data_IF_065610886016
#
_entry.id   IF_065610886016
#
_cell.length_a   1.000
_cell.length_b   1.000
_cell.length_c   1.000
_cell.angle_alpha   90.00
_cell.angle_beta   90.00
_cell.angle_gamma   90.00
#
_symmetry.space_group_name_H-M   'P 1'
#
loop_
_entity.id
_entity.type
_entity.pdbx_description
1 polymer ?
#
# COMPACT_ATOMS: atom_id res chain seq x y z
N UNK A 1 26.67 12.84 9.18
CA UNK A 1 25.71 11.82 8.87
C UNK A 1 25.88 12.53 7.66
N UNK A 2 25.65 11.61 6.45
CA UNK A 2 25.46 11.88 4.93
C UNK A 2 24.09 12.00 4.75
N UNK A 3 23.81 12.85 3.76
CA UNK A 3 22.37 12.84 2.84
C UNK A 3 21.98 12.21 2.21
N UNK A 4 21.69 10.56 2.89
CA UNK A 4 21.57 9.41 1.72
C UNK A 4 20.21 9.28 1.05
N UNK A 5 19.48 10.66 1.30
CA UNK A 5 18.40 11.20 0.14
C UNK A 5 18.51 12.79 0.05
N UNK A 6 18.45 13.34 -1.52
CA UNK A 6 17.95 14.69 -1.18
C UNK A 6 16.67 14.77 -1.21
N UNK A 7 16.10 15.06 0.13
CA UNK A 7 14.79 15.16 0.94
C UNK A 7 15.10 15.87 2.23
N UNK A 8 14.79 17.10 2.02
CA UNK A 8 14.61 18.15 3.07
C UNK A 8 14.08 18.07 3.52
N UNK A 9 13.24 17.41 4.94
CA UNK A 9 12.17 17.01 5.79
C UNK A 9 12.21 17.69 6.90
N UNK A 10 13.21 18.71 7.24
CA UNK A 10 13.52 19.52 7.82
C UNK A 10 13.55 18.39 9.72
N UNK A 11 13.01 18.63 10.88
CA UNK A 11 12.92 18.46 11.59
C UNK A 11 12.63 16.95 11.88
N UNK A 12 11.74 16.51 10.79
CA UNK A 12 11.09 15.12 11.39
C UNK A 12 12.34 13.95 11.57
N UNK A 13 11.67 13.04 12.71
CA UNK A 13 12.14 11.73 12.33
C UNK A 13 12.41 10.54 11.42
N UNK A 14 12.77 11.37 10.58
CA UNK A 14 13.45 10.22 9.51
C UNK A 14 13.79 8.95 9.84
N UNK A 15 13.32 7.65 9.48
CA UNK A 15 14.15 6.61 9.90
C UNK A 15 14.17 5.60 8.21
N UNK A 16 13.50 5.73 7.23
CA UNK A 16 14.06 5.67 5.73
C UNK A 16 12.99 6.50 5.24
N UNK A 17 13.48 6.50 3.75
CA UNK A 17 12.97 7.68 2.79
C UNK A 17 13.49 6.58 1.40
N UNK A 18 12.30 6.41 0.15
CA UNK A 18 12.51 5.76 -0.62
C UNK A 18 11.74 6.52 -2.00
N UNK A 19 12.79 7.12 -2.92
CA UNK A 19 11.96 8.20 -3.99
C UNK A 19 11.36 6.93 -4.68
N UNK A 20 10.23 7.22 -5.69
CA UNK A 20 9.89 6.42 -6.60
C UNK A 20 9.21 6.99 -7.82
N UNK A 21 9.03 8.59 -7.74
CA UNK A 21 9.27 8.76 -9.28
C UNK A 21 10.01 10.74 -8.34
N UNK A 22 10.91 11.04 -9.26
CA UNK A 22 12.07 12.20 -8.93
C UNK A 22 11.28 13.23 -8.60
N UNK A 23 11.38 13.84 -7.30
CA UNK A 23 11.25 15.35 -6.63
C UNK A 23 10.36 16.09 -6.83
N UNK A 24 8.91 15.60 -6.53
CA UNK A 24 8.06 14.62 -6.58
C UNK A 24 7.77 13.42 -5.68
N UNK A 25 7.84 12.57 -5.60
CA UNK A 25 7.04 11.35 -4.77
C UNK A 25 7.91 10.46 -3.93
N UNK A 26 7.63 10.76 -2.64
CA UNK A 26 8.69 9.94 -2.02
C UNK A 26 7.20 8.71 -0.67
N UNK A 27 8.03 7.39 -0.47
CA UNK A 27 7.55 7.08 0.61
C UNK A 27 8.31 6.86 1.97
N UNK A 28 8.21 7.13 2.61
CA UNK A 28 8.96 7.43 4.39
C UNK A 28 8.40 6.76 5.22
N UNK A 29 9.11 6.01 6.36
CA UNK A 29 9.18 5.66 7.47
C UNK A 29 9.57 6.60 8.76
N UNK A 30 8.64 7.32 9.70
CA UNK A 30 9.03 8.20 10.23
C UNK A 30 8.46 7.34 12.01
N UNK A 31 9.90 7.98 12.81
CA UNK A 31 9.60 7.63 14.19
C UNK A 31 8.73 8.90 14.78
N UNK A 32 7.70 8.65 14.54
CA UNK A 32 6.66 9.53 15.42
C UNK A 32 6.28 9.08 16.79
N UNK A 33 6.73 9.93 17.59
CA UNK A 33 6.21 9.94 18.92
C UNK A 33 5.24 10.85 19.67
N UNK A 34 4.73 11.58 19.01
CA UNK A 34 3.77 12.62 18.74
C UNK A 34 3.14 13.31 17.55
N UNK A 35 1.89 13.27 16.86
CA UNK A 35 1.17 14.41 16.18
C UNK A 35 1.81 14.05 14.41
N UNK A 36 0.35 14.51 13.78
CA UNK A 36 1.05 14.24 12.32
C UNK A 36 1.64 15.28 11.76
N UNK A 37 2.93 15.28 10.71
CA UNK A 37 3.32 16.20 10.21
C UNK A 37 2.59 17.33 9.05
N UNK A 38 2.93 18.42 9.67
CA UNK A 38 2.04 19.42 8.65
C UNK A 38 2.90 19.56 7.49
N UNK A 39 1.89 19.91 6.59
CA UNK A 39 2.16 19.93 4.78
C UNK A 39 3.05 21.65 4.96
N UNK A 40 3.62 22.33 3.79
CA UNK A 40 4.47 23.28 3.70
C UNK A 40 3.86 23.89 2.50
N UNK A 41 4.42 24.68 2.10
CA UNK A 41 4.47 25.28 0.54
C UNK A 41 4.98 25.01 -0.11
N UNK A 42 6.03 23.58 -0.53
CA UNK A 42 6.78 22.97 -1.01
C UNK A 42 6.58 21.31 -0.67
N UNK A 43 5.73 21.02 0.33
CA UNK A 43 5.57 19.34 0.88
C UNK A 43 4.36 18.74 1.22
N UNK A 44 3.55 18.30 0.71
CA UNK A 44 2.68 17.51 1.32
C UNK A 44 2.37 16.29 1.43
N UNK A 45 2.04 16.26 3.15
CA UNK A 45 2.00 15.05 4.02
C UNK A 45 0.68 13.81 3.65
N UNK A 46 0.89 12.92 3.09
CA UNK A 46 0.18 11.97 4.20
C UNK A 46 0.07 10.58 4.22
N UNK A 47 -0.57 9.87 4.95
CA UNK A 47 -0.57 8.52 5.64
C UNK A 47 -1.99 7.77 6.02
N UNK A 48 -1.44 6.65 5.68
CA UNK A 48 -2.67 5.34 5.57
C UNK A 48 -3.24 4.66 6.85
N UNK A 49 -2.11 4.61 7.63
CA UNK A 49 -1.89 3.99 8.89
C UNK A 49 -3.20 4.10 9.61
N UNK A 50 -4.30 4.61 9.72
CA UNK A 50 -5.48 4.89 9.70
C UNK A 50 -6.92 5.04 9.29
N UNK A 51 -6.78 4.77 8.10
CA UNK A 51 -7.52 5.27 6.57
C UNK A 51 -7.91 4.06 5.79
N UNK A 52 -6.40 2.84 5.94
CA UNK A 52 -6.95 1.74 4.76
C UNK A 52 -6.35 0.58 5.86
N UNK A 53 -7.58 0.22 6.98
CA UNK A 53 -6.56 -0.39 8.19
C UNK A 53 -7.65 -1.92 7.43
N UNK A 54 -6.60 -3.03 7.81
CA UNK A 54 -6.88 -4.04 7.48
C UNK A 54 -7.88 -4.79 8.54
N UNK A 55 -9.15 -5.38 8.24
CA UNK A 55 -9.83 -6.22 9.19
C UNK A 55 -9.25 -8.14 9.48
N UNK A 56 -8.74 -8.24 10.85
CA UNK A 56 -7.99 -9.56 10.81
C UNK A 56 -9.09 -10.33 11.53
N UNK A 57 -8.75 -11.92 11.08
CA UNK A 57 -9.55 -12.92 11.38
C UNK A 57 -9.24 -13.28 12.49
N UNK A 58 -7.95 -13.02 12.84
CA UNK A 58 -7.01 -13.57 13.92
C UNK A 58 -5.70 -12.85 13.96
N UNK A 59 -4.53 -13.04 13.70
CA UNK A 59 -3.47 -12.79 13.86
C UNK A 59 -2.68 -12.50 12.52
N UNK A 60 -3.30 -12.46 11.59
CA UNK A 60 -3.24 -11.90 10.12
C UNK A 60 -3.08 -10.05 10.27
N UNK A 61 -2.45 -9.43 9.33
CA UNK A 61 -2.94 -8.27 9.68
C UNK A 61 -2.68 -7.54 8.23
N UNK A 62 -2.66 -8.49 7.31
CA UNK A 62 -2.51 -7.89 5.81
C UNK A 62 -2.40 -8.88 5.03
N UNK A 63 -1.84 -8.78 3.59
CA UNK A 63 -2.04 -7.58 2.79
C UNK A 63 -3.32 -7.02 2.57
N UNK A 64 -3.15 -5.59 2.25
CA UNK A 64 -4.62 -4.66 2.08
C UNK A 64 -5.49 -5.69 1.26
N UNK A 65 -7.11 -5.73 1.01
CA UNK A 65 -7.09 -5.88 0.04
C UNK A 65 -7.38 -5.15 -1.50
N UNK A 66 -8.14 -5.65 -2.53
CA UNK A 66 -8.26 -4.87 -3.78
C UNK A 66 -8.91 -3.68 -4.06
N UNK A 67 -9.92 -3.38 -2.71
CA UNK A 67 -10.70 -2.44 -2.86
C UNK A 67 -9.48 -1.06 -2.23
N UNK A 68 -9.00 -1.69 -0.86
CA UNK A 68 -8.44 -0.59 0.06
C UNK A 68 -6.80 -0.29 -0.86
N UNK A 69 -6.33 -1.26 -1.94
CA UNK A 69 -5.42 -0.79 -3.24
C UNK A 69 -5.60 -0.20 -3.92
N UNK A 70 -6.75 -0.19 -4.77
CA UNK A 70 -7.83 1.08 -5.48
C UNK A 70 -7.82 1.96 -5.24
N UNK A 71 -8.62 2.46 -3.87
CA UNK A 71 -8.56 3.66 -3.19
C UNK A 71 -7.34 4.37 -3.05
N UNK A 72 -6.54 3.88 -2.15
CA UNK A 72 -4.77 4.32 -2.33
C UNK A 72 -4.12 4.68 -3.67
N UNK A 73 -4.15 4.08 -4.81
CA UNK A 73 -4.57 4.42 -6.39
C UNK A 73 -4.91 5.06 -6.65
N UNK A 74 -5.81 5.69 -6.62
CA UNK A 74 -7.03 6.79 -6.80
C UNK A 74 -6.07 8.24 -6.20
N UNK A 75 -5.88 7.89 -4.68
CA UNK A 75 -6.04 9.04 -3.82
C UNK A 75 -4.56 9.42 -4.30
N UNK A 76 -3.55 8.73 -4.68
CA UNK A 76 -1.69 8.51 -4.83
C UNK A 76 -1.92 10.05 -6.42
N UNK A 77 -2.86 9.39 -7.59
CA UNK A 77 -2.64 9.77 -8.36
C UNK A 77 -3.70 11.18 -8.41
N UNK A 78 -4.70 11.67 -7.76
CA UNK A 78 -5.13 13.15 -7.42
C UNK A 78 -4.38 13.83 -6.93
N UNK A 79 -4.17 13.40 -5.52
CA UNK A 79 -2.56 14.48 -5.01
C UNK A 79 -1.09 14.56 -6.05
N UNK A 80 -0.86 13.30 -6.79
CA UNK A 80 -0.12 13.90 -7.50
C UNK A 80 -0.48 14.93 -9.07
N UNK A 81 -2.09 14.64 -9.53
CA UNK A 81 -2.33 15.44 -10.71
C UNK A 81 -2.55 17.00 -9.96
N UNK A 82 -2.99 16.64 -8.56
CA UNK A 82 -3.11 18.57 -7.65
C UNK A 82 -2.31 19.25 -7.26
N UNK A 83 -1.22 18.43 -7.49
CA UNK A 83 0.23 19.57 -6.90
C UNK A 83 0.82 19.29 -8.35
N UNK A 84 0.57 19.13 -9.40
CA UNK A 84 1.27 19.44 -10.76
C UNK A 84 1.02 20.60 -11.57
N UNK A 85 -0.27 21.23 -11.38
CA UNK A 85 -0.57 22.02 -12.08
C UNK A 85 -0.07 23.74 -10.95
N UNK A 86 -0.24 23.38 -9.91
CA UNK A 86 0.54 24.31 -8.89
C UNK A 86 1.78 25.33 -8.90
N UNK A 87 1.78 26.38 -8.83
CA UNK A 87 3.24 27.44 -9.60
C UNK A 87 4.35 26.64 -8.62
N UNK A 88 4.19 26.28 -7.68
CA UNK A 88 5.34 25.36 -7.21
C UNK A 88 4.74 24.03 -7.59
N UNK A 89 5.40 22.89 -8.13
CA UNK A 89 5.54 21.24 -8.12
C UNK A 89 5.65 20.86 -6.53
N UNK A 90 4.57 20.48 -5.49
CA UNK A 90 4.56 20.14 -4.40
C UNK A 90 5.25 18.68 -4.23
N UNK A 91 6.43 18.82 -2.94
CA UNK A 91 6.66 17.32 -3.08
C UNK A 91 5.52 16.25 -2.11
N UNK A 92 5.69 14.71 -3.08
CA UNK A 92 4.35 14.18 -2.52
C UNK A 92 5.08 13.01 -1.61
N UNK A 93 4.63 13.09 0.12
CA UNK A 93 5.20 12.28 1.10
C UNK A 93 4.47 11.50 1.75
N UNK A 94 4.30 10.04 1.34
CA UNK A 94 3.36 8.64 2.15
C UNK A 94 4.36 8.83 3.06
N UNK A 95 3.59 8.74 4.06
CA UNK A 95 4.45 8.67 5.34
C UNK A 95 3.76 7.43 6.30
N UNK A 96 4.41 6.85 6.98
CA UNK A 96 3.96 5.62 7.79
C UNK A 96 5.10 5.69 9.53
N UNK A 97 4.32 4.85 10.11
CA UNK A 97 4.45 5.09 11.05
C UNK A 97 6.04 3.64 11.30
N UNK A 98 6.81 3.38 12.77
CA UNK A 98 7.50 2.50 12.93
C UNK A 98 6.60 1.04 13.22
N UNK A 99 5.36 1.21 13.70
CA UNK A 99 4.74 0.16 13.46
C UNK A 99 5.16 -1.11 12.23
N UNK A 100 5.17 -2.34 12.67
CA UNK A 100 5.45 -3.37 11.58
C UNK A 100 4.42 -3.67 10.97
N UNK A 101 3.28 -3.58 11.21
CA UNK A 101 1.92 -4.13 10.22
C UNK A 101 1.69 -2.86 9.24
N UNK A 102 1.49 -1.89 9.89
CA UNK A 102 1.86 -1.03 9.33
C UNK A 102 2.19 -0.15 7.82
N UNK A 103 3.62 -0.52 8.64
CA UNK A 103 4.88 -0.39 7.59
C UNK A 103 5.31 -0.88 6.43
N UNK A 104 4.52 -2.14 6.41
CA UNK A 104 4.94 -3.44 5.43
C UNK A 104 3.54 -2.97 4.62
N UNK A 105 2.22 -2.78 5.02
CA UNK A 105 0.98 -3.05 4.46
C UNK A 105 1.43 -1.24 3.77
N UNK A 106 2.02 -0.66 4.10
CA UNK A 106 1.92 1.14 3.16
C UNK A 106 3.08 1.01 2.11
N UNK A 107 4.40 -0.14 2.54
CA UNK A 107 5.36 -0.23 1.43
C UNK A 107 4.47 -1.08 0.49
N UNK A 108 3.20 -2.36 0.67
CA UNK A 108 2.64 -3.12 -0.26
C UNK A 108 2.14 -2.05 -1.37
N UNK A 109 1.07 -1.03 -0.72
CA UNK A 109 -0.14 -0.03 -1.34
C UNK A 109 1.13 0.77 -2.06
N UNK A 110 2.02 1.17 -1.62
CA UNK A 110 3.18 1.96 -2.76
C UNK A 110 4.08 1.59 -3.71
N UNK A 111 4.76 0.20 -3.48
CA UNK A 111 5.30 -0.86 -4.51
C UNK A 111 4.13 -0.91 -5.19
N UNK A 112 2.82 -1.51 -5.28
CA UNK A 112 2.07 -2.13 -6.00
C UNK A 112 1.30 -0.92 -6.90
N UNK A 113 1.53 0.53 -6.25
CA UNK A 113 0.91 1.62 -7.16
C UNK A 113 2.29 1.73 -8.39
N UNK A 114 4.25 1.83 -7.76
CA UNK A 114 4.87 1.89 -8.88
C UNK A 114 4.96 0.58 -9.69
N UNK A 115 4.37 -0.59 -9.67
CA UNK A 115 4.47 -1.53 -10.66
C UNK A 115 2.85 -1.33 -11.65
N UNK A 116 2.08 -0.70 -10.95
CA UNK A 116 0.85 -0.46 -11.93
C UNK A 116 0.51 1.00 -12.54
N UNK A 117 1.13 1.84 -12.27
CA UNK A 117 1.21 3.14 -12.46
C UNK A 117 2.16 3.66 -12.85
N UNK A 118 3.35 3.08 -12.19
CA UNK A 118 4.64 3.54 -12.59
C UNK A 118 5.19 2.57 -13.54
N UNK A 119 4.97 1.52 -14.18
CA UNK A 119 5.50 0.29 -14.62
C UNK A 119 7.03 0.09 -14.48
N UNK A 120 7.01 0.32 -13.30
CA UNK A 120 8.50 -0.49 -12.70
C UNK A 120 8.58 -1.74 -12.50
N UNK A 121 9.54 -2.56 -12.73
CA UNK A 121 9.47 -4.13 -12.54
C UNK A 121 10.08 -4.01 -10.97
N UNK A 122 9.20 -5.41 -10.73
CA UNK A 122 9.52 -5.90 -9.06
C UNK A 122 10.49 -5.58 -8.62
N UNK A 123 11.68 -6.01 -8.82
CA UNK A 123 12.80 -6.34 -8.29
C UNK A 123 13.28 -4.88 -8.13
N UNK A 124 13.15 -3.66 -8.64
CA UNK A 124 13.11 -2.52 -8.96
C UNK A 124 12.77 -1.70 -8.02
N UNK A 125 11.20 -1.88 -7.48
CA UNK A 125 10.85 -1.92 -6.35
C UNK A 125 11.13 -1.97 -5.15
N UNK A 126 11.20 -3.40 -5.01
CA UNK A 126 11.22 -4.06 -4.17
C UNK A 126 12.81 -3.29 -3.56
N UNK A 127 13.99 -3.10 -4.46
CA UNK A 127 15.01 -2.64 -4.26
C UNK A 127 14.89 -0.96 -3.33
N UNK A 128 13.83 -0.66 -3.95
CA UNK A 128 13.41 0.89 -3.81
C UNK A 128 13.26 1.04 -2.53
N UNK A 129 12.70 -0.36 -1.47
CA UNK A 129 11.38 -0.33 -0.47
C UNK A 129 12.69 -0.88 0.18
N UNK A 130 13.86 -1.44 0.08
CA UNK A 130 14.35 -2.19 0.97
C UNK A 130 15.84 -0.97 1.67
N UNK A 131 16.27 -0.62 0.43
CA UNK A 131 17.07 0.94 0.34
C UNK A 131 18.62 0.19 1.13
N UNK A 132 19.15 0.75 1.29
CA UNK A 132 20.87 0.28 1.61
C UNK A 132 20.54 -0.12 3.85
N UNK A 133 20.02 0.84 4.14
CA UNK A 133 19.47 0.67 6.16
C UNK A 133 18.37 1.00 6.26
N UNK A 134 16.65 0.71 5.75
CA UNK A 134 15.62 0.88 6.15
C UNK A 134 15.69 -0.45 7.01
N UNK A 135 14.81 -0.06 7.77
CA UNK A 135 14.34 -1.58 9.21
C UNK A 135 13.50 -3.09 7.86
N UNK A 136 13.98 -3.83 7.88
CA UNK A 136 13.17 -5.30 7.61
C UNK A 136 11.79 -4.87 7.22
N UNK A 137 11.15 -5.13 6.29
CA UNK A 137 9.49 -5.49 6.61
C UNK A 137 8.91 -6.50 7.43
N UNK A 138 8.43 -6.82 7.93
CA UNK A 138 7.46 -8.33 8.19
C UNK A 138 7.12 -9.14 7.40
N UNK A 139 6.85 -10.42 7.22
CA UNK A 139 6.13 -11.07 6.27
C UNK A 139 4.65 -11.32 6.80
N UNK A 140 3.78 -11.50 5.97
CA UNK A 140 2.73 -11.50 6.30
C UNK A 140 2.62 -13.24 6.39
N UNK A 141 1.44 -13.22 7.78
CA UNK A 141 1.19 -14.85 7.99
C UNK A 141 -0.23 -14.86 7.50
N UNK A 142 -0.70 -16.36 7.79
CA UNK A 142 -1.99 -16.85 7.56
C UNK A 142 -2.92 -16.53 9.26
N UNK A 143 -4.09 -16.30 8.69
CA UNK A 143 -5.15 -16.05 9.61
C UNK A 143 -5.63 -17.06 10.60
N UNK A 144 -5.07 -19.06 10.46
CA UNK A 144 -4.94 -19.82 11.56
C UNK A 144 -4.69 -19.48 12.78
N UNK A 145 -5.74 -19.95 13.95
CA UNK A 145 -5.46 -20.41 15.08
C UNK A 145 -3.82 -20.99 15.57
N UNK A 146 -3.04 -19.65 16.57
CA UNK A 146 -1.69 -20.72 17.13
C UNK A 146 -0.42 -19.72 16.01
N UNK A 147 -0.06 -20.98 16.04
CA UNK A 147 1.36 -20.77 15.22
C UNK A 147 1.67 -21.09 14.07
N UNK A 148 1.99 -19.45 12.90
CA UNK A 148 1.87 -20.01 11.48
C UNK A 148 3.39 -20.85 10.98
N UNK A 149 2.57 -21.64 10.12
CA UNK A 149 3.68 -22.55 9.88
C UNK A 149 3.99 -22.21 8.14
N UNK A 150 4.02 -21.15 7.86
CA UNK A 150 4.06 -20.58 6.28
C UNK A 150 3.81 -18.61 6.22
N UNK A 151 4.80 -18.07 5.69
CA UNK A 151 4.55 -16.79 5.26
C UNK A 151 4.67 -16.18 3.96
N UNK A 152 4.19 -15.50 3.56
CA UNK A 152 4.75 -14.51 2.49
C UNK A 152 5.57 -13.22 2.64
N UNK A 153 6.71 -12.66 1.94
CA UNK A 153 7.19 -12.00 2.18
C UNK A 153 6.38 -10.87 1.15
N UNK A 154 6.81 -9.38 1.07
CA UNK A 154 6.40 -7.76 0.67
C UNK A 154 6.94 -8.18 -1.15
N UNK A 155 7.59 -9.26 -1.76
CA UNK A 155 8.52 -9.06 -2.73
C UNK A 155 7.50 -10.34 -3.14
N UNK A 156 6.81 -11.56 -2.99
CA UNK A 156 5.91 -12.46 -3.40
C UNK A 156 4.34 -12.00 -3.50
N UNK A 157 4.15 -10.19 -2.53
CA UNK A 157 2.66 -9.89 -2.98
C UNK A 157 3.21 -8.84 -4.20
N UNK A 158 4.01 -8.43 -4.06
CA UNK A 158 4.41 -7.24 -5.30
C UNK A 158 4.41 -8.72 -6.75
N UNK A 159 5.31 -9.70 -6.97
CA UNK A 159 4.99 -10.09 -7.84
C UNK A 159 3.57 -10.99 -8.21
N UNK A 160 2.74 -11.65 -7.34
CA UNK A 160 1.07 -11.31 -7.39
C UNK A 160 0.79 -10.05 -8.21
N UNK A 161 1.36 -9.31 -7.49
CA UNK A 161 0.18 -8.20 -7.90
C UNK A 161 0.39 -7.75 -9.25
N UNK A 162 2.05 -7.72 -9.87
CA UNK A 162 2.82 -7.47 -11.69
C UNK A 162 1.93 -8.60 -11.78
N UNK A 163 1.98 -10.24 -11.82
CA UNK A 163 1.19 -11.46 -12.42
C UNK A 163 -0.13 -10.91 -12.69
N UNK A 164 -1.34 -10.72 -12.13
CA UNK A 164 -2.39 -10.72 -12.01
C UNK A 164 -2.96 -9.30 -12.59
N UNK A 165 -2.44 -8.09 -12.51
CA UNK A 165 -2.51 -6.89 -13.41
C UNK A 165 -1.97 -7.23 -14.77
N UNK A 166 -1.04 -8.15 -14.90
CA UNK A 166 -0.55 -8.58 -16.41
C UNK A 166 -1.27 -9.70 -17.41
N UNK A 167 -2.08 -10.56 -16.20
CA UNK A 167 -2.77 -11.29 -17.13
C UNK A 167 -4.45 -11.20 -17.14
N UNK A 168 -4.84 -9.33 -16.82
CA UNK A 168 -6.29 -9.20 -16.60
C UNK A 168 -6.91 -9.63 -15.32
N UNK A 169 -6.83 -10.37 -14.24
CA UNK A 169 -7.38 -10.61 -13.00
C UNK A 169 -8.02 -9.51 -12.68
N UNK A 170 -7.35 -8.70 -12.37
CA UNK A 170 -7.97 -7.00 -12.15
C UNK A 170 -7.44 -5.71 -12.99
N UNK A 171 -8.44 -4.89 -13.13
CA UNK A 171 -7.86 -3.77 -13.96
C UNK A 171 -8.67 -2.68 -13.20
N UNK A 172 -7.72 -1.51 -13.04
CA UNK A 172 -8.77 -0.31 -12.29
C UNK A 172 -8.90 0.67 -13.51
N UNK A 173 -9.53 0.99 -14.50
CA UNK A 173 -10.19 1.62 -15.18
C UNK A 173 -11.85 0.85 -15.00
N UNK A 174 -11.95 0.27 -15.15
CA UNK A 174 -13.29 -0.92 -14.77
C UNK A 174 -13.97 -1.67 -13.39
N UNK A 175 -12.53 -1.57 -12.65
CA UNK A 175 -13.31 -2.36 -11.25
C UNK A 175 -13.88 -1.09 -10.09
N UNK A 176 -14.65 -1.81 -10.10
CA UNK A 176 -16.61 -1.33 -9.39
C UNK A 176 -15.87 -1.80 -7.84
N UNK A 177 -15.33 -0.56 -7.28
CA UNK A 177 -15.23 -0.93 -5.83
C UNK A 177 -16.50 -0.75 -4.76
N UNK A 178 -17.63 -0.31 -5.51
CA UNK A 178 -18.65 -0.40 -4.32
C UNK A 178 -19.53 -1.78 -4.75
N UNK A 179 -19.32 -2.55 -5.83
CA UNK A 179 -19.69 -3.86 -6.15
C UNK A 179 -18.62 -4.60 -5.10
N UNK A 180 -17.33 -4.50 -5.35
CA UNK A 180 -16.20 -5.24 -4.02
C UNK A 180 -16.79 -5.02 -2.73
N UNK A 181 -17.14 -4.09 -2.21
CA UNK A 181 -17.37 -3.70 -0.97
C UNK A 181 -18.90 -3.63 -0.29
N UNK A 182 -19.78 -3.95 -1.39
CA UNK A 182 -21.14 -4.52 -1.19
C UNK A 182 -20.92 -6.19 -0.99
N UNK A 183 -19.95 -7.04 -1.92
CA UNK A 183 -20.24 -8.26 -2.07
C UNK A 183 -19.28 -9.19 -0.30
N UNK A 184 -17.74 -8.21 -0.90
CA UNK A 184 -17.47 -8.83 0.69
C UNK A 184 -17.89 -9.14 2.03
N UNK A 185 -19.05 -8.10 2.39
CA UNK A 185 -19.47 -8.59 3.60
C UNK A 185 -20.95 -9.76 3.58
N UNK A 186 -20.82 -10.19 5.08
CA UNK A 186 -21.27 -11.59 5.23
C UNK A 186 -22.80 -11.45 5.23
N UNK A 187 -23.57 -10.08 5.30
CA UNK A 187 -24.98 -9.65 4.92
C UNK A 187 -25.42 -9.42 3.45
N UNK A 188 -24.15 -9.67 2.45
CA UNK A 188 -24.78 -9.11 1.42
C UNK A 188 -23.62 -10.56 0.51
N UNK A 189 -23.11 -11.74 0.95
CA UNK A 189 -22.72 -13.18 0.71
C UNK A 189 -21.24 -13.47 1.00
N UNK A 190 -20.25 -12.85 1.74
CA UNK A 190 -19.14 -12.93 1.91
C UNK A 190 -18.49 -13.39 0.65
N UNK A 191 -18.37 -12.91 -0.30
CA UNK A 191 -18.29 -13.11 -1.86
C UNK A 191 -17.14 -12.31 -2.29
N UNK A 192 -16.17 -12.50 -3.22
CA UNK A 192 -14.81 -12.01 -3.71
C UNK A 192 -14.75 -12.69 -5.32
N UNK A 193 -14.36 -12.07 -6.24
CA UNK A 193 -14.10 -12.16 -7.41
C UNK A 193 -12.58 -12.59 -7.36
N UNK A 194 -11.91 -14.16 -7.61
CA UNK A 194 -10.84 -14.34 -7.69
C UNK A 194 -10.44 -14.18 -9.02
N UNK A 195 -11.04 -14.14 -10.40
CA UNK A 195 -10.55 -14.22 -11.50
C UNK A 195 -11.75 -14.13 -12.02
N UNK A 196 -12.04 -12.80 -12.63
CA UNK A 196 -13.37 -11.91 -13.47
C UNK A 196 -13.77 -13.16 -14.50
N UNK A 197 -15.39 -13.23 -14.27
CA UNK A 197 -15.99 -14.05 -15.15
C UNK A 197 -15.58 -15.39 -15.37
N UNK A 198 -14.68 -16.22 -13.85
CA UNK A 198 -14.39 -17.06 -13.90
C UNK A 198 -14.25 -17.62 -12.65
N UNK A 199 -13.90 -17.30 -11.66
CA UNK A 199 -14.29 -17.64 -10.14
C UNK A 199 -14.39 -17.02 -9.40
N UNK A 200 -15.11 -17.20 -8.45
CA UNK A 200 -15.51 -16.48 -7.08
C UNK A 200 -15.35 -17.52 -5.96
N UNK A 201 -14.90 -16.71 -4.71
CA UNK A 201 -14.68 -17.42 -3.42
C UNK A 201 -15.66 -17.10 -2.84
N UNK A 202 -16.42 -17.54 -2.00
CA UNK A 202 -17.36 -17.19 -0.95
C UNK A 202 -18.00 -18.03 0.15
N UNK A 203 -18.67 -17.11 1.22
CA UNK A 203 -19.27 -18.11 2.49
C UNK A 203 -20.74 -19.28 1.93
N UNK A 204 -20.48 -20.44 2.78
CA UNK A 204 -21.01 -21.84 2.43
C UNK A 204 -22.27 -21.14 2.76
N UNK A 205 -23.74 -21.25 1.87
CA UNK A 205 -25.12 -20.45 2.48
C UNK A 205 -25.03 -21.94 3.16
N UNK A 206 -26.25 -20.86 4.35
CA UNK A 206 -26.66 -22.00 5.22
C UNK A 206 -28.46 -21.97 5.22
N UNK A 207 -29.13 -22.95 5.25
CA UNK A 207 -30.35 -22.65 5.48
C UNK A 207 -31.04 -22.23 6.63
N UNK A 208 -32.26 -21.67 6.42
CA UNK A 208 -33.32 -20.96 7.81
C UNK A 208 -33.94 -22.62 8.17
#
# INVERSE_FOLDING_TARGET
MEKQYNLDLGSLPVVSASEFIKDRFYFVTLRVSSGKPKSTPNTHYFCIDEELVYENFYSDFGPLNLAMLYRYCTMVNQKLQMYTSTVRKKKIIHYTTMDGHKRVNAAYLVGSYAIIYLKKPVDEVYKILLGVRNPPFLNFRDASYGATLYHINLKDCLQAIYKAHELGFFNFSDFDVEEYEHYEKVEHGDLNWIVPQKFIAFCGPHGK
#
